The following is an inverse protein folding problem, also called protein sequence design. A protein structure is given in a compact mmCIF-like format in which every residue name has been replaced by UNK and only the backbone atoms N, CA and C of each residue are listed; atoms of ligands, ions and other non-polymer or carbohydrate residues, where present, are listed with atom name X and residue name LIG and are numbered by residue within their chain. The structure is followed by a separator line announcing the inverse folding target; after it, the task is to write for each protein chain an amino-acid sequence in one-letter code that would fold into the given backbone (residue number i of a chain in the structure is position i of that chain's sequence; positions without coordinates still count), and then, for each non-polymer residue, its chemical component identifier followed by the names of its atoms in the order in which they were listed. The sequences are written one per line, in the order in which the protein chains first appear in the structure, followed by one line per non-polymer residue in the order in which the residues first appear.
data_IF_273610288276
#
_entry.id   IF_273610288276
#
_cell.length_a   1.000
_cell.length_b   1.000
_cell.length_c   1.000
_cell.angle_alpha   90.00
_cell.angle_beta   90.00
_cell.angle_gamma   90.00
#
_symmetry.space_group_name_H-M   'P 1'
#
loop_
_entity.id
_entity.type
_entity.pdbx_description
1 polymer ?
#
# COMPACT_ATOMS: atom_id res chain seq x y z
N UNK A 1 -0.53 -78.27 -58.08
CA UNK A 1 -1.04 -77.84 -56.94
C UNK A 1 0.77 -77.52 -56.30
N UNK A 2 0.81 -76.56 -56.32
CA UNK A 2 1.78 -75.30 -55.81
C UNK A 2 1.34 -74.37 -54.39
N UNK A 3 1.35 -74.74 -53.35
CA UNK A 3 0.94 -73.66 -52.40
C UNK A 3 2.78 -73.19 -51.48
N UNK A 4 1.90 -72.08 -50.84
CA UNK A 4 3.68 -71.88 -50.75
C UNK A 4 4.25 -71.62 -48.72
N UNK A 5 5.15 -72.00 -48.77
CA UNK A 5 5.25 -71.30 -46.91
C UNK A 5 5.18 -69.87 -47.07
N UNK A 6 4.37 -69.51 -45.90
CA UNK A 6 4.38 -68.32 -45.77
C UNK A 6 4.23 -68.35 -44.04
N UNK A 7 5.96 -67.68 -43.61
CA UNK A 7 6.07 -67.29 -42.28
C UNK A 7 4.79 -66.18 -41.79
N UNK A 8 4.50 -65.98 -40.75
CA UNK A 8 4.44 -64.56 -40.13
C UNK A 8 5.02 -64.20 -39.11
N UNK A 9 5.97 -63.69 -38.99
CA UNK A 9 6.45 -62.74 -38.49
C UNK A 9 5.73 -61.71 -37.09
N UNK A 10 4.97 -62.17 -36.06
CA UNK A 10 4.27 -60.77 -35.77
C UNK A 10 4.98 -59.94 -34.41
N UNK A 11 5.22 -58.60 -35.34
CA UNK A 11 5.72 -57.45 -35.44
C UNK A 11 4.63 -57.45 -33.81
N UNK A 12 5.50 -56.84 -32.68
CA UNK A 12 4.58 -56.55 -31.12
C UNK A 12 5.44 -55.13 -31.33
N UNK A 13 4.21 -53.88 -32.11
CA UNK A 13 4.42 -52.29 -31.56
C UNK A 13 4.67 -52.45 -30.03
N UNK A 14 5.46 -51.78 -29.70
CA UNK A 14 5.58 -51.57 -28.36
C UNK A 14 5.47 -49.95 -28.64
N UNK A 15 3.80 -49.50 -27.97
CA UNK A 15 3.19 -47.91 -28.06
C UNK A 15 4.47 -47.63 -26.64
N UNK A 16 4.79 -46.76 -26.73
CA UNK A 16 5.42 -45.79 -25.45
C UNK A 16 4.56 -44.96 -25.07
N UNK A 17 3.55 -45.25 -24.49
CA UNK A 17 2.71 -43.91 -24.00
C UNK A 17 3.55 -43.03 -23.04
N UNK A 18 4.04 -42.19 -23.17
CA UNK A 18 4.24 -40.76 -22.41
C UNK A 18 2.96 -40.48 -21.72
N UNK A 19 2.77 -41.07 -20.99
CA UNK A 19 1.79 -40.90 -19.55
C UNK A 19 3.09 -39.50 -19.19
N UNK A 20 2.69 -38.35 -19.17
CA UNK A 20 3.07 -37.16 -18.28
C UNK A 20 2.35 -37.87 -17.25
N UNK A 21 3.31 -38.27 -16.14
CA UNK A 21 2.78 -38.24 -15.01
C UNK A 21 2.80 -36.71 -14.56
N UNK A 22 1.79 -35.78 -14.55
CA UNK A 22 1.75 -34.50 -13.18
C UNK A 22 2.05 -35.29 -12.53
N UNK A 23 3.15 -35.26 -11.79
CA UNK A 23 3.63 -35.45 -10.72
C UNK A 23 3.18 -34.48 -9.79
N UNK A 24 1.79 -34.48 -8.93
CA UNK A 24 1.17 -33.43 -7.85
C UNK A 24 2.60 -32.69 -7.33
N UNK A 25 3.04 -31.78 -7.55
CA UNK A 25 4.43 -30.97 -6.38
C UNK A 25 3.01 -30.63 -5.03
N UNK A 26 3.67 -31.20 -3.85
CA UNK A 26 3.04 -30.57 -3.02
C UNK A 26 2.75 -29.05 -3.29
N UNK A 27 1.50 -28.75 -3.09
CA UNK A 27 1.22 -27.53 -3.18
C UNK A 27 1.85 -26.66 -2.12
N UNK A 28 2.28 -25.55 -1.81
CA UNK A 28 3.01 -24.93 -0.94
C UNK A 28 1.79 -23.74 -0.67
N UNK A 29 1.12 -24.07 0.62
CA UNK A 29 0.20 -22.73 1.16
C UNK A 29 1.83 -21.55 1.77
N UNK A 30 1.17 -20.44 1.25
CA UNK A 30 2.09 -19.29 2.10
C UNK A 30 0.56 -18.67 2.90
N UNK A 31 0.75 -17.87 3.83
CA UNK A 31 0.27 -17.21 4.77
C UNK A 31 -0.31 -15.66 4.60
N UNK A 32 -0.90 -15.11 4.29
CA UNK A 32 -1.30 -13.61 4.15
C UNK A 32 -1.53 -12.92 5.52
N UNK A 33 -0.63 -12.41 6.20
CA UNK A 33 -1.63 -11.28 7.21
C UNK A 33 -2.17 -10.41 6.88
N UNK A 34 -3.58 -9.88 7.14
CA UNK A 34 -4.01 -8.18 6.81
C UNK A 34 -4.83 -7.69 7.56
N UNK A 35 -4.89 -6.45 8.19
CA UNK A 35 -5.68 -6.24 9.05
C UNK A 35 -7.15 -5.71 7.97
N UNK A 36 -7.03 -5.51 7.04
CA UNK A 36 -9.14 -5.50 6.08
C UNK A 36 -9.38 -6.55 6.70
N UNK A 37 -10.84 -6.01 6.50
CA UNK A 37 -12.14 -6.54 6.47
C UNK A 37 -12.41 -7.44 5.24
N UNK A 38 -12.74 -8.59 4.80
CA UNK A 38 -13.21 -9.58 3.59
C UNK A 38 -13.98 -8.85 2.31
N UNK A 39 -13.96 -7.33 2.05
CA UNK A 39 -15.12 -6.52 1.51
C UNK A 39 -15.09 -6.87 0.25
N UNK A 40 -15.58 -6.60 -0.66
CA UNK A 40 -16.03 -6.40 -2.30
C UNK A 40 -15.43 -5.11 -2.60
N UNK A 41 -14.52 -4.18 -1.58
CA UNK A 41 -13.25 -2.82 -2.04
C UNK A 41 -12.68 -3.70 -3.32
N UNK A 42 -12.12 -2.37 -3.93
CA UNK A 42 -11.38 -2.39 -5.52
C UNK A 42 -10.11 -3.12 -4.46
N UNK A 43 -9.57 -2.31 -3.58
CA UNK A 43 -8.13 -2.91 -3.63
C UNK A 43 -8.29 -4.31 -2.88
N UNK A 44 -9.26 -4.68 -2.22
CA UNK A 44 -9.42 -6.18 -2.04
C UNK A 44 -9.45 -7.19 -3.32
N UNK A 45 -10.22 -6.95 -4.23
CA UNK A 45 -10.25 -7.59 -5.49
C UNK A 45 -8.53 -7.56 -6.29
N UNK A 46 -8.28 -6.18 -5.79
CA UNK A 46 -6.35 -6.78 -6.82
C UNK A 46 -5.87 -7.30 -5.54
N UNK A 47 -6.06 -7.60 -4.47
CA UNK A 47 -5.39 -8.94 -3.88
C UNK A 47 -5.69 -9.99 -4.23
N UNK A 48 -7.07 -10.59 -4.25
CA UNK A 48 -7.86 -11.84 -4.67
C UNK A 48 -7.03 -12.24 -5.87
N UNK A 49 -6.95 -10.98 -6.45
CA UNK A 49 -6.58 -11.25 -8.38
C UNK A 49 -4.96 -11.50 -8.42
N UNK A 50 -4.56 -10.75 -7.48
CA UNK A 50 -3.03 -11.33 -6.99
C UNK A 50 -3.02 -12.69 -6.53
N UNK A 51 -3.58 -13.24 -5.73
CA UNK A 51 -3.10 -14.50 -5.19
C UNK A 51 -4.13 -15.68 -6.35
N UNK A 52 -4.80 -15.19 -7.02
CA UNK A 52 -5.44 -16.08 -8.15
C UNK A 52 -3.84 -16.09 -8.62
N UNK A 53 -3.59 -15.27 -9.54
CA UNK A 53 -1.82 -15.27 -10.47
C UNK A 53 -0.97 -15.88 -10.64
N UNK A 54 -0.67 -15.90 -8.98
CA UNK A 54 0.55 -16.62 -8.07
C UNK A 54 0.37 -17.80 -8.34
N UNK A 55 -0.89 -18.40 -7.95
CA UNK A 55 -1.50 -19.74 -7.73
C UNK A 55 -0.86 -20.43 -9.71
N UNK A 56 -1.96 -19.77 -10.46
CA UNK A 56 -2.39 -20.05 -11.91
C UNK A 56 -0.68 -19.61 -12.68
N UNK A 57 0.19 -18.89 -12.76
CA UNK A 57 1.48 -18.83 -13.45
C UNK A 57 2.54 -19.65 -12.47
N UNK A 58 2.46 -20.61 -11.45
CA UNK A 58 2.89 -21.42 -11.07
C UNK A 58 2.60 -22.88 -10.80
N UNK A 59 1.55 -22.81 -11.85
CA UNK A 59 0.76 -24.13 -12.01
C UNK A 59 0.45 -24.97 -11.08
N UNK A 60 -0.09 -23.64 -9.86
CA UNK A 60 -0.85 -24.76 -8.53
C UNK A 60 0.64 -24.97 -7.55
N UNK A 61 1.65 -24.61 -8.05
CA UNK A 61 2.59 -25.13 -6.82
C UNK A 61 2.75 -23.92 -5.78
N UNK A 62 2.24 -22.68 -5.80
CA UNK A 62 2.23 -21.84 -4.82
C UNK A 62 1.08 -21.25 -4.65
N UNK A 63 0.17 -21.46 -3.31
CA UNK A 63 -0.66 -20.76 -3.21
C UNK A 63 -0.69 -19.52 -2.34
N UNK A 64 -1.42 -18.97 -1.94
CA UNK A 64 -1.67 -17.67 -0.69
C UNK A 64 -2.79 -17.86 -0.06
N UNK A 65 -2.81 -18.00 1.05
CA UNK A 65 -4.20 -17.89 2.08
C UNK A 65 -4.07 -16.61 2.73
N UNK A 66 -5.32 -16.35 2.40
CA UNK A 66 -5.08 -14.99 2.66
C UNK A 66 -6.11 -14.33 4.59
N UNK A 67 -5.02 -14.26 5.75
CA UNK A 67 -5.89 -14.07 7.31
C UNK A 67 -6.24 -12.42 7.06
N UNK A 68 -7.36 -12.30 6.81
CA UNK A 68 -8.34 -11.05 7.31
C UNK A 68 -8.30 -10.81 8.70
N UNK A 69 -9.03 -9.28 8.81
CA UNK A 69 -9.09 -8.87 10.60
C UNK A 69 -8.45 -9.43 11.67
N UNK A 70 -6.61 -9.07 10.78
CA UNK A 70 -5.64 -10.09 11.74
C UNK A 70 -5.97 -10.98 12.70
N UNK A 71 -6.48 -11.91 11.82
CA UNK A 71 -6.95 -13.28 12.57
C UNK A 71 -5.95 -14.35 13.17
N UNK A 72 -4.94 -13.98 12.35
CA UNK A 72 -3.28 -14.69 12.24
C UNK A 72 -2.25 -13.55 12.87
N UNK A 73 -2.43 -12.29 12.69
CA UNK A 73 -1.24 -10.94 13.21
C UNK A 73 -2.04 -9.90 13.34
N UNK A 74 -1.20 -9.44 14.38
CA UNK A 74 -2.18 -8.00 14.84
C UNK A 74 -0.92 -7.14 14.00
N UNK A 75 -1.55 -5.91 13.22
CA UNK A 75 -0.72 -5.35 12.17
C UNK A 75 0.21 -4.40 12.95
N UNK A 76 -0.03 -4.38 14.15
CA UNK A 76 1.12 -3.32 14.57
C UNK A 76 2.55 -4.68 15.01
N UNK A 77 2.53 -5.78 14.92
CA UNK A 77 2.94 -6.79 14.87
C UNK A 77 3.52 -7.69 13.77
N UNK A 78 3.36 -7.09 12.60
CA UNK A 78 3.18 -7.31 11.33
C UNK A 78 4.65 -7.55 10.97
N UNK A 79 5.32 -6.96 11.35
CA UNK A 79 6.89 -6.64 11.14
C UNK A 79 7.66 -7.91 12.18
N UNK A 80 7.11 -8.27 13.14
CA UNK A 80 8.01 -9.22 13.99
C UNK A 80 7.93 -10.75 13.54
N UNK A 81 6.25 -10.54 13.13
CA UNK A 81 5.75 -11.74 12.61
C UNK A 81 6.55 -12.60 11.42
N UNK A 82 6.41 -11.52 10.34
CA UNK A 82 6.74 -11.50 9.42
C UNK A 82 8.40 -11.95 9.69
N UNK A 83 9.31 -11.53 10.31
CA UNK A 83 10.39 -11.62 10.95
C UNK A 83 11.02 -13.11 11.77
N UNK A 84 10.02 -13.51 12.22
CA UNK A 84 10.04 -15.10 12.70
C UNK A 84 9.51 -15.55 11.96
N UNK A 85 8.90 -15.55 10.54
CA UNK A 85 8.57 -16.30 10.08
C UNK A 85 6.62 -16.90 10.17
N UNK A 86 6.07 -16.02 11.36
CA UNK A 86 4.66 -16.80 11.61
C UNK A 86 3.61 -16.23 10.24
N UNK A 87 4.15 -14.97 9.74
CA UNK A 87 3.26 -15.18 8.38
C UNK A 87 3.99 -14.67 7.72
N UNK A 88 3.87 -15.57 6.21
CA UNK A 88 4.82 -15.69 5.14
C UNK A 88 4.76 -14.04 4.48
N UNK A 89 3.87 -12.96 4.39
CA UNK A 89 3.56 -12.51 3.49
C UNK A 89 2.75 -11.32 4.88
N UNK A 90 3.02 -10.45 4.40
CA UNK A 90 1.94 -9.21 5.51
C UNK A 90 2.38 -8.05 5.30
N UNK A 91 1.09 -6.84 4.97
CA UNK A 91 1.31 -5.06 5.11
C UNK A 91 2.33 -5.37 5.97
N UNK A 92 2.69 -4.22 6.26
CA UNK A 92 2.76 -3.09 7.12
C UNK A 92 3.17 -0.95 6.86
N UNK A 93 2.99 -0.47 8.10
CA UNK A 93 2.87 0.56 8.02
C UNK A 93 4.70 1.24 8.46
N UNK A 94 5.50 2.05 8.02
CA UNK A 94 6.37 1.70 8.08
C UNK A 94 6.76 3.27 9.76
N UNK A 95 5.42 4.09 9.69
CA UNK A 95 5.33 4.46 10.85
C UNK A 95 5.17 3.86 12.20
N UNK A 96 4.65 2.81 12.26
CA UNK A 96 5.22 2.09 13.37
C UNK A 96 6.05 1.17 13.99
N UNK A 97 6.62 1.29 13.14
CA UNK A 97 8.65 0.35 12.64
C UNK A 97 9.42 1.21 12.69
N UNK A 98 9.31 2.58 13.17
CA UNK A 98 10.81 3.71 12.48
C UNK A 98 11.93 2.96 12.88
N UNK A 99 11.91 2.39 14.41
CA UNK A 99 12.98 1.94 14.89
C UNK A 99 13.51 0.76 14.36
N UNK A 100 12.94 0.08 13.90
CA UNK A 100 13.83 -0.84 12.39
C UNK A 100 13.81 -0.98 11.11
N UNK A 101 12.94 0.31 11.34
CA UNK A 101 12.96 0.20 9.58
C UNK A 101 13.16 2.05 9.07
N UNK A 102 14.38 3.17 9.95
CA UNK A 102 14.16 4.27 9.42
C UNK A 102 13.83 4.63 8.03
N UNK A 103 14.98 3.87 7.01
CA UNK A 103 14.74 4.88 5.71
C UNK A 103 13.36 4.03 5.10
N UNK A 104 13.18 3.23 5.23
CA UNK A 104 11.02 3.00 4.80
C UNK A 104 10.47 4.09 5.66
N UNK A 105 10.50 4.94 6.78
CA UNK A 105 9.73 5.65 7.21
C UNK A 105 9.71 7.22 5.60
N UNK A 106 10.75 7.28 5.25
CA UNK A 106 10.84 8.16 4.59
C UNK A 106 9.67 8.14 3.29
N UNK A 107 9.18 7.25 3.59
CA UNK A 107 7.73 6.69 2.22
C UNK A 107 6.56 7.45 3.28
N UNK A 108 6.96 8.00 4.47
CA UNK A 108 5.52 8.57 5.62
C UNK A 108 5.80 10.43 5.46
N UNK A 109 5.34 10.79 4.67
CA UNK A 109 5.83 12.05 4.47
C UNK A 109 4.46 13.37 4.56
N UNK A 110 4.19 14.09 4.99
CA UNK A 110 3.25 15.45 4.98
C UNK A 110 3.45 16.33 4.13
N UNK A 111 4.35 15.67 2.97
CA UNK A 111 4.44 16.65 1.72
C UNK A 111 4.20 16.10 0.59
N UNK A 112 3.93 16.58 -0.76
CA UNK A 112 3.99 15.47 -1.88
C UNK A 112 2.52 15.44 -2.50
N UNK A 113 2.66 14.35 -3.32
CA UNK A 113 0.91 14.03 -3.83
C UNK A 113 -0.09 13.16 -2.93
N UNK A 114 -1.31 13.87 -2.84
CA UNK A 114 -2.35 12.40 -2.15
C UNK A 114 -2.42 11.77 -3.63
N UNK A 115 -1.97 11.60 -4.82
CA UNK A 115 -2.67 10.89 -5.62
C UNK A 115 -2.28 9.35 -5.33
N UNK A 116 -2.49 8.47 -5.54
CA UNK A 116 -1.83 6.70 -5.81
C UNK A 116 -0.90 6.24 -6.50
N UNK A 117 -1.47 6.47 -7.33
CA UNK A 117 -0.40 6.69 -8.75
C UNK A 117 0.72 7.13 -8.99
N UNK A 118 0.40 8.73 -8.79
CA UNK A 118 1.64 9.32 -8.67
C UNK A 118 2.51 8.78 -7.82
N UNK A 119 2.41 8.86 -6.64
CA UNK A 119 3.16 8.60 -5.47
C UNK A 119 3.84 6.65 -5.50
N UNK A 120 2.90 5.52 -6.18
CA UNK A 120 3.32 4.48 -6.23
C UNK A 120 4.15 4.20 -7.07
N UNK A 121 4.23 5.19 -8.22
CA UNK A 121 5.33 5.18 -9.62
C UNK A 121 6.38 5.91 -9.17
N UNK A 122 6.28 7.23 -7.93
CA UNK A 122 7.70 7.62 -7.71
C UNK A 122 8.47 6.71 -6.61
N UNK A 123 7.92 6.42 -5.66
CA UNK A 123 8.56 5.09 -5.12
C UNK A 123 8.75 4.09 -5.58
N UNK A 124 8.56 3.88 -6.37
CA UNK A 124 8.91 2.25 -7.22
C UNK A 124 10.22 2.77 -7.79
N UNK A 125 9.91 3.99 -8.92
CA UNK A 125 11.43 4.50 -9.37
C UNK A 125 12.27 4.80 -8.00
N UNK A 126 12.27 5.30 -7.04
CA UNK A 126 13.26 5.62 -5.84
C UNK A 126 13.59 3.69 -5.50
N UNK A 127 13.07 3.01 -5.60
CA UNK A 127 13.31 1.57 -4.90
C UNK A 127 13.90 0.75 -5.71
N UNK A 128 13.87 0.70 -7.03
CA UNK A 128 14.48 0.32 -8.48
C UNK A 128 16.16 1.22 -7.95
N UNK A 129 16.24 2.25 -7.92
CA UNK A 129 17.68 2.96 -7.90
C UNK A 129 18.28 2.64 -6.36
N UNK A 130 17.57 2.31 -5.57
CA UNK A 130 18.28 2.37 -4.12
C UNK A 130 18.23 1.37 -3.51
N UNK A 131 19.12 0.28 -2.98
CA UNK A 131 19.85 -0.86 -2.52
C UNK A 131 19.69 -0.83 -1.19
N UNK A 132 20.13 0.33 -0.49
CA UNK A 132 19.96 0.68 0.63
C UNK A 132 18.42 0.31 1.51
N UNK A 133 17.38 0.74 1.16
CA UNK A 133 16.05 0.31 1.62
C UNK A 133 15.62 -1.26 1.72
N UNK A 134 16.34 -2.00 0.48
CA UNK A 134 15.79 -3.12 0.22
C UNK A 134 16.98 -4.35 1.59
N UNK A 135 18.26 -3.67 1.36
CA UNK A 135 19.12 -3.93 2.47
C UNK A 135 18.86 -3.97 4.10
N UNK A 136 17.74 -3.04 4.42
CA UNK A 136 17.30 -2.46 5.33
C UNK A 136 16.24 -3.68 5.98
N UNK A 137 15.45 -4.39 4.92
CA UNK A 137 14.78 -5.28 5.13
C UNK A 137 15.40 -6.03 5.17
N UNK A 138 16.24 -6.74 4.38
CA UNK A 138 17.02 -8.16 4.82
C UNK A 138 17.66 -8.07 6.00
N UNK A 139 18.12 -7.33 6.43
CA UNK A 139 18.52 -7.13 8.00
C UNK A 139 17.74 -7.72 8.85
N UNK A 140 16.48 -7.62 8.72
CA UNK A 140 15.44 -8.10 9.49
C UNK A 140 14.65 -9.41 8.56
N UNK A 141 15.11 -9.98 8.28
CA UNK A 141 14.80 -11.14 7.87
C UNK A 141 13.50 -11.16 6.71
N UNK A 142 13.62 -10.24 5.93
CA UNK A 142 12.27 -9.90 5.06
C UNK A 142 12.98 -9.35 3.73
N UNK A 143 11.90 -9.45 2.49
CA UNK A 143 12.05 -8.88 1.15
C UNK A 143 11.15 -8.17 0.89
N UNK A 144 11.21 -7.34 0.10
CA UNK A 144 10.02 -6.27 -0.39
C UNK A 144 9.35 -7.17 -1.51
N UNK A 145 8.22 -7.40 -1.39
CA UNK A 145 7.26 -7.57 -3.13
C UNK A 145 6.81 -6.08 -3.61
N UNK A 146 6.19 -5.38 -2.66
CA UNK A 146 5.17 -4.29 -2.94
C UNK A 146 4.98 -3.41 -1.94
N UNK A 147 4.67 -2.18 -2.94
CA UNK A 147 4.52 -1.10 -1.82
C UNK A 147 3.02 -0.31 -2.48
N UNK A 148 2.71 0.12 -1.97
CA UNK A 148 0.95 1.35 -2.64
C UNK A 148 0.96 2.09 -1.50
N UNK A 149 0.17 3.33 -2.08
CA UNK A 149 -0.42 4.41 -1.53
C UNK A 149 -1.75 3.92 -1.01
N UNK A 150 -1.77 4.96 0.57
CA UNK A 150 -2.78 5.09 1.08
C UNK A 150 -3.72 6.31 0.08
N UNK A 151 -3.20 7.01 -0.45
CA UNK A 151 -3.83 8.13 -1.04
C UNK A 151 -4.46 9.30 -0.58
N UNK A 152 -5.21 9.78 -0.88
CA UNK A 152 -5.28 11.58 -0.36
C UNK A 152 -5.92 11.55 1.03
N UNK A 153 -5.04 11.83 2.17
CA UNK A 153 -5.31 12.41 3.47
C UNK A 153 -6.87 13.29 3.66
N UNK A 154 -7.14 12.93 4.77
CA UNK A 154 -8.71 13.34 5.27
C UNK A 154 -8.38 14.26 6.45
N UNK A 155 -8.53 15.36 6.96
CA UNK A 155 -8.42 16.20 8.45
C UNK A 155 -10.22 15.59 8.52
N UNK A 156 -10.71 14.66 9.57
CA UNK A 156 -12.04 14.78 9.80
C UNK A 156 -12.33 15.67 10.94
N UNK A 157 -13.16 16.41 11.23
CA UNK A 157 -13.37 16.72 12.51
C UNK A 157 -14.93 17.32 12.69
N UNK A 158 -15.29 17.27 14.19
CA UNK A 158 -16.79 16.95 14.94
C UNK A 158 -17.35 18.65 14.96
N UNK A 159 -16.27 19.61 14.50
CA UNK A 159 -16.34 21.59 15.29
C UNK A 159 -16.64 22.42 13.71
N UNK A 160 -15.60 22.06 13.52
CA UNK A 160 -14.71 23.10 12.06
C UNK A 160 -14.32 22.25 11.12
N UNK A 161 -13.87 23.23 9.91
CA UNK A 161 -13.34 22.49 8.84
C UNK A 161 -11.72 22.65 9.49
N UNK A 162 -11.01 21.90 8.99
CA UNK A 162 -9.23 22.25 9.28
C UNK A 162 -8.61 22.40 7.93
N UNK A 163 -9.18 23.50 7.72
CA UNK A 163 -8.07 24.15 5.83
C UNK A 163 -7.19 24.72 5.76
N UNK A 164 -6.66 25.07 7.13
CA UNK A 164 -5.03 25.51 7.52
C UNK A 164 -4.81 24.86 8.84
N UNK A 165 -3.44 24.83 9.54
CA UNK A 165 -3.19 24.21 10.72
C UNK A 165 -3.91 24.60 11.98
N UNK A 166 -3.65 26.79 11.57
CA UNK A 166 -4.24 27.49 12.56
C UNK A 166 -6.00 26.70 13.29
N UNK A 167 -6.63 26.14 12.18
CA UNK A 167 -8.07 25.74 12.38
C UNK A 167 -7.79 24.67 13.61
N UNK A 168 -6.79 24.16 13.44
CA UNK A 168 -6.93 23.39 14.90
C UNK A 168 -7.03 23.98 16.03
N UNK A 169 -6.84 24.91 16.42
CA UNK A 169 -7.36 25.64 17.31
C UNK A 169 -7.15 25.04 19.01
N UNK A 170 -6.15 24.54 19.48
CA UNK A 170 -6.06 23.42 20.18
C UNK A 170 -6.98 22.29 20.78
N UNK A 171 -7.57 21.80 19.33
CA UNK A 171 -8.39 20.64 19.42
C UNK A 171 -7.83 19.46 19.36
N UNK A 172 -8.36 18.59 20.38
CA UNK A 172 -7.74 17.03 20.09
C UNK A 172 -7.72 16.34 19.24
N UNK A 173 -6.75 16.34 18.65
CA UNK A 173 -6.89 15.34 17.24
C UNK A 173 -5.72 14.21 16.97
N UNK A 174 -6.98 13.20 16.41
CA UNK A 174 -5.34 11.54 16.31
C UNK A 174 -4.79 11.88 15.44
N UNK A 175 -3.63 11.83 15.09
CA UNK A 175 -2.43 11.88 13.83
C UNK A 175 -1.53 11.10 13.94
N UNK A 176 -0.90 10.32 13.23
CA UNK A 176 -0.28 9.24 13.20
C UNK A 176 1.31 9.88 13.44
N UNK A 177 2.02 8.80 14.26
CA UNK A 177 3.13 9.16 14.39
C UNK A 177 4.49 10.25 13.63
N UNK A 178 4.22 10.12 12.07
CA UNK A 178 4.89 11.56 11.35
C UNK A 178 4.73 12.42 11.81
N UNK A 179 2.93 13.07 11.70
CA UNK A 179 1.91 13.65 11.44
C UNK A 179 2.09 14.68 12.76
N UNK A 180 2.35 13.90 13.94
CA UNK A 180 2.24 14.38 15.36
C UNK A 180 3.54 15.28 15.31
N UNK A 181 5.13 14.33 14.93
CA UNK A 181 6.64 14.99 14.70
C UNK A 181 6.29 16.56 13.55
N UNK A 182 5.59 16.65 12.74
CA UNK A 182 5.53 17.40 12.06
C UNK A 182 4.93 18.45 12.61
N UNK A 183 3.45 18.30 13.54
CA UNK A 183 3.00 18.94 13.82
C UNK A 183 3.86 19.63 14.98
N UNK A 184 4.50 19.27 15.68
CA UNK A 184 5.22 20.05 17.00
C UNK A 184 6.21 20.51 16.40
N UNK A 185 6.91 20.05 15.40
CA UNK A 185 8.24 20.77 14.98
C UNK A 185 7.24 22.35 14.05
N UNK A 186 6.42 22.19 13.40
CA UNK A 186 5.66 23.21 12.49
C UNK A 186 4.99 24.17 13.85
N UNK A 187 5.08 23.91 14.85
CA UNK A 187 4.57 24.24 15.94
C UNK A 187 2.84 24.85 15.80
N UNK A 188 2.32 23.96 15.35
CA UNK A 188 0.40 23.80 15.11
C UNK A 188 -0.05 24.02 16.31
N UNK A 189 -0.94 24.99 16.48
CA UNK A 189 -2.11 25.38 17.49
C UNK A 189 -2.80 23.57 17.99
N UNK A 190 -2.69 22.33 17.88
CA UNK A 190 -3.43 20.97 18.19
C UNK A 190 -2.74 20.12 19.35
N UNK A 191 -3.81 19.80 19.90
CA UNK A 191 -3.15 18.53 21.25
C UNK A 191 -3.00 17.23 20.07
N UNK A 192 -2.21 16.65 20.00
CA UNK A 192 -2.30 15.34 19.39
C UNK A 192 -2.57 14.39 20.15
N UNK A 193 -3.64 13.17 20.20
CA UNK A 193 -3.71 12.13 21.02
C UNK A 193 -3.57 10.78 19.93
N UNK A 194 -2.86 10.22 20.69
CA UNK A 194 -2.99 8.42 20.18
C UNK A 194 -4.41 7.74 20.31
N UNK A 195 -4.77 7.13 19.47
CA UNK A 195 -5.60 6.72 19.61
C UNK A 195 -5.35 5.46 18.57
N UNK A 196 -6.06 4.39 18.63
CA UNK A 196 -5.74 2.76 17.51
C UNK A 196 -6.51 3.28 16.50
N UNK A 197 -6.43 3.37 15.42
CA UNK A 197 -7.31 3.61 13.66
C UNK A 197 -8.44 2.78 14.05
N UNK A 198 -9.02 2.23 14.69
CA UNK A 198 -9.72 1.10 14.79
C UNK A 198 -10.90 1.38 15.60
N UNK A 199 -10.19 2.65 16.51
CA UNK A 199 -11.19 2.99 17.86
C UNK A 199 -11.52 4.53 17.57
N UNK A 200 -11.07 5.29 16.14
CA UNK A 200 -11.40 6.66 16.03
C UNK A 200 -12.62 7.10 16.01
N UNK A 201 -13.73 5.65 15.50
CA UNK A 201 -15.22 5.85 15.83
C UNK A 201 -15.34 6.67 17.25
N UNK A 202 -15.40 5.23 17.89
CA UNK A 202 -16.12 5.61 19.16
C UNK A 202 -14.98 6.56 19.71
N UNK A 203 -13.82 7.27 19.87
CA UNK A 203 -13.36 8.21 20.71
C UNK A 203 -14.09 9.78 20.00
N UNK A 204 -14.03 9.95 18.91
CA UNK A 204 -14.50 11.29 17.82
C UNK A 204 -16.37 11.22 18.55
N UNK A 205 -16.93 9.87 18.67
CA UNK A 205 -18.41 9.82 19.10
C UNK A 205 -18.77 10.03 20.75
N UNK A 206 -17.89 9.27 21.44
CA UNK A 206 -17.54 9.74 22.43
C UNK A 206 -17.30 11.15 23.17
N UNK A 207 -16.41 11.99 22.03
CA UNK A 207 -16.19 13.55 22.23
C UNK A 207 -15.01 13.71 22.86
N UNK A 208 -14.15 12.75 23.12
CA UNK A 208 -13.00 12.41 23.78
C UNK A 208 -11.69 12.97 22.71
N UNK A 209 -11.58 13.04 21.72
CA UNK A 209 -11.14 13.80 20.55
C UNK A 209 -11.89 14.54 19.66
N UNK A 210 -11.56 15.64 19.27
CA UNK A 210 -12.20 16.58 18.57
C UNK A 210 -12.52 15.70 16.74
N UNK A 211 -11.49 15.86 16.49
CA UNK A 211 -10.80 15.07 15.24
C UNK A 211 -9.84 14.15 14.81
N UNK A 212 -9.80 13.75 13.82
CA UNK A 212 -8.57 12.66 13.57
C UNK A 212 -8.35 12.91 11.82
N UNK A 213 -7.00 12.52 11.47
CA UNK A 213 -6.23 12.54 10.28
C UNK A 213 -6.25 10.68 9.84
N UNK A 214 -6.59 11.15 8.93
CA UNK A 214 -7.00 9.36 8.07
C UNK A 214 -6.99 9.79 6.90
N UNK A 215 -7.57 8.84 5.64
CA UNK A 215 -7.60 8.79 4.21
C UNK A 215 -9.27 8.33 4.18
N UNK A 216 -9.05 9.72 2.62
CA UNK A 216 -10.66 9.71 2.29
C UNK A 216 -11.07 8.36 1.50
N UNK A 217 -10.63 7.36 1.50
CA UNK A 217 -10.70 5.39 1.36
C UNK A 217 -11.50 5.36 2.17
N UNK A 218 -11.12 5.40 3.31
CA UNK A 218 -11.19 4.83 4.44
C UNK A 218 -12.18 5.14 5.55
N UNK A 219 -12.81 6.25 5.08
CA UNK A 219 -13.94 7.46 5.65
C UNK A 219 -15.26 6.31 6.01
N UNK A 220 -15.85 5.65 5.02
CA UNK A 220 -16.91 5.17 4.63
C UNK A 220 -16.65 3.59 5.11
N UNK A 221 -15.95 2.81 4.86
CA UNK A 221 -15.42 1.28 5.61
C UNK A 221 -15.57 1.37 7.42
N UNK A 222 -14.62 2.32 7.68
CA UNK A 222 -14.69 2.48 9.32
C UNK A 222 -15.73 3.50 9.79
N UNK A 223 -16.71 3.94 9.23
CA UNK A 223 -17.58 5.02 9.47
C UNK A 223 -17.81 6.46 10.28
N UNK A 224 -15.82 6.87 9.88
CA UNK A 224 -15.95 7.87 10.43
C UNK A 224 -16.82 9.00 9.86
N UNK A 225 -16.91 9.04 8.75
CA UNK A 225 -17.86 9.87 8.17
C UNK A 225 -19.39 10.11 9.07
N UNK A 226 -19.84 9.28 10.06
CA UNK A 226 -21.39 9.42 10.96
C UNK A 226 -20.80 10.04 11.84
N UNK A 227 -19.57 10.41 12.20
CA UNK A 227 -19.29 11.22 13.19
C UNK A 227 -18.68 12.19 13.48
N UNK A 228 -17.87 12.14 11.81
CA UNK A 228 -17.15 13.61 11.13
C UNK A 228 -18.27 14.92 10.90
N UNK A 229 -18.49 16.30 11.30
CA UNK A 229 -19.37 17.03 10.37
C UNK A 229 -18.64 17.99 9.46
N UNK A 230 -17.81 18.03 9.58
CA UNK A 230 -15.97 18.06 8.56
C UNK A 230 -14.95 17.20 8.13
N UNK A 231 -14.95 17.18 7.24
CA UNK A 231 -14.14 16.85 6.31
C UNK A 231 -12.96 17.21 5.38
N UNK A 232 -11.69 17.75 5.55
CA UNK A 232 -11.10 18.35 4.71
C UNK A 232 -9.78 17.55 3.73
N UNK A 233 -10.19 16.99 2.16
CA UNK A 233 -8.55 16.36 1.66
C UNK A 233 -7.70 17.21 1.69
N UNK A 234 -6.61 16.95 2.01
CA UNK A 234 -5.34 17.59 2.12
C UNK A 234 -5.11 17.24 0.90
N UNK A 235 -5.14 16.79 -0.34
CA UNK A 235 -4.12 16.28 -1.61
C UNK A 235 -2.79 16.37 -1.94
N UNK A 236 -2.24 16.45 -0.36
CA UNK A 236 -0.86 16.68 -0.13
C UNK A 236 -0.29 15.65 0.97
N UNK A 237 0.75 15.30 1.36
CA UNK A 237 1.42 14.22 1.70
C UNK A 237 0.93 12.64 1.21
N UNK A 238 1.65 12.00 1.86
CA UNK A 238 1.90 11.26 0.93
C UNK A 238 1.98 9.48 2.67
N UNK A 239 1.30 8.41 2.42
CA UNK A 239 1.41 7.20 3.66
C UNK A 239 1.41 6.02 2.51
N UNK A 240 2.71 5.28 2.29
CA UNK A 240 3.03 3.87 1.62
C UNK A 240 2.72 2.95 2.69
N UNK A 241 1.70 2.17 2.34
CA UNK A 241 2.31 0.60 2.94
C UNK A 241 2.88 -0.19 1.74
N UNK A 242 3.26 -0.86 3.08
CA UNK A 242 4.60 -1.87 2.21
C UNK A 242 4.13 -2.86 2.69
N UNK A 243 4.49 -4.25 1.18
CA UNK A 243 3.99 -5.50 1.29
C UNK A 243 5.49 -6.02 1.75
N UNK A 244 5.95 -7.18 2.22
CA UNK A 244 6.87 -7.63 2.67
C UNK A 244 6.46 -8.94 2.88
N UNK A 245 7.81 -10.19 1.85
CA UNK A 245 7.66 -11.11 2.23
C UNK A 245 8.28 -11.82 3.19
N UNK A 246 8.71 -12.74 4.14
CA UNK A 246 9.67 -13.42 4.95
C UNK A 246 10.56 -13.77 4.22
N UNK A 247 12.03 -13.72 4.35
CA UNK A 247 13.35 -13.52 3.57
C UNK A 247 13.72 -15.28 3.44
N UNK A 248 13.33 -15.91 4.44
CA UNK A 248 13.58 -17.33 4.58
C UNK A 248 12.43 -18.72 3.57
N UNK A 249 11.22 -17.84 3.80
CA UNK A 249 10.19 -18.19 2.55
C UNK A 249 10.25 -17.65 1.26
N UNK A 250 11.03 -16.54 0.91
CA UNK A 250 11.93 -16.36 -0.08
C UNK A 250 12.46 -17.06 -0.47
N UNK A 251 13.05 -17.10 -0.12
CA UNK A 251 14.63 -17.90 -0.39
C UNK A 251 14.38 -19.87 -0.33
N UNK A 252 12.90 -19.92 -0.23
CA UNK A 252 13.35 -21.46 -0.69
C UNK A 252 11.57 -21.78 -1.62
N UNK A 253 11.51 -20.48 -2.42
CA UNK A 253 11.17 -20.54 -3.60
C UNK A 253 11.70 -20.93 -4.44
N UNK A 254 11.47 -21.33 -5.57
CA UNK A 254 12.18 -21.65 -6.91
C UNK A 254 12.40 -20.42 -7.37
N UNK A 255 13.60 -20.48 -7.97
CA UNK A 255 13.91 -18.86 -9.07
C UNK A 255 12.75 -18.78 -10.00
N UNK A 256 11.62 -19.85 -10.74
CA UNK A 256 10.62 -19.62 -11.73
C UNK A 256 9.29 -18.82 -10.90
N UNK A 257 9.12 -19.41 -9.44
CA UNK A 257 8.46 -18.85 -8.65
C UNK A 257 8.97 -17.23 -8.07
N UNK A 258 9.69 -17.21 -7.88
CA UNK A 258 10.47 -15.85 -7.70
C UNK A 258 10.35 -15.04 -8.62
N UNK A 259 10.80 -15.70 -9.66
CA UNK A 259 9.77 -14.38 -11.11
C UNK A 259 8.73 -14.12 -11.29
N UNK A 260 7.57 -15.13 -10.60
CA UNK A 260 6.47 -15.02 -11.07
C UNK A 260 5.97 -13.93 -9.96
N UNK A 261 6.44 -13.83 -8.71
CA UNK A 261 6.32 -12.31 -8.09
C UNK A 261 6.83 -11.47 -8.43
N UNK A 262 7.85 -11.49 -8.97
CA UNK A 262 8.71 -10.29 -9.67
C UNK A 262 7.96 -9.25 -11.13
N UNK A 263 7.48 -10.46 -11.62
CA UNK A 263 6.70 -9.75 -12.92
C UNK A 263 4.76 -9.29 -12.17
N UNK A 264 4.48 -10.19 -11.53
CA UNK A 264 2.97 -9.23 -11.19
C UNK A 264 3.62 -8.15 -10.54
N UNK A 265 4.27 -7.69 -9.73
CA UNK A 265 4.67 -6.87 -9.17
C UNK A 265 4.18 -5.32 -10.15
N UNK A 266 4.55 -5.26 -10.89
CA UNK A 266 3.73 -4.35 -11.94
C UNK A 266 2.37 -4.13 -11.94
N UNK A 267 1.85 -5.32 -12.87
CA UNK A 267 0.57 -5.42 -12.85
C UNK A 267 -0.05 -4.62 -11.42
N UNK A 268 0.33 -5.30 -10.49
CA UNK A 268 -0.62 -5.17 -8.91
C UNK A 268 -0.50 -3.55 -8.96
N UNK A 269 0.76 -2.86 -8.94
CA UNK A 269 1.30 -1.74 -9.10
C UNK A 269 -0.31 -0.44 -9.03
N UNK A 270 -0.20 -1.14 -10.86
CA UNK A 270 -1.31 -0.23 -11.67
C UNK A 270 -2.21 -0.04 -11.27
N UNK A 271 -2.90 -1.76 -11.29
CA UNK A 271 -4.17 -2.22 -10.40
C UNK A 271 -4.55 -1.48 -9.25
N UNK A 272 -3.51 -1.66 -8.45
CA UNK A 272 -4.03 -1.01 -7.02
C UNK A 272 -4.09 0.25 -7.03
N UNK A 273 -3.22 1.54 -8.39
CA UNK A 273 -3.46 2.60 -7.68
C UNK A 273 -4.17 3.18 -8.17
N UNK A 274 -4.93 2.41 -9.69
CA UNK A 274 -6.24 2.48 -9.95
C UNK A 274 -7.35 2.43 -8.94
N UNK A 275 -7.78 1.12 -8.03
CA UNK A 275 -8.43 0.63 -7.05
C UNK A 275 -8.03 1.84 -5.86
N UNK A 276 -7.18 2.57 -5.84
CA UNK A 276 -7.19 3.49 -4.39
C UNK A 276 -7.51 4.55 -5.31
N UNK A 277 -7.48 5.21 -6.38
CA UNK A 277 -8.16 5.90 -6.79
C UNK A 277 -9.67 6.32 -6.82
N UNK A 278 -9.76 4.59 -7.59
CA UNK A 278 -11.57 4.68 -7.68
C UNK A 278 -12.07 4.64 -6.20
N UNK A 279 -11.58 4.06 -4.82
CA UNK A 279 -12.40 4.38 -3.86
C UNK A 279 -11.81 5.27 -2.84
N UNK A 280 -11.18 6.16 -3.89
CA UNK A 280 -11.10 7.80 -3.22
C UNK A 280 -12.50 8.26 -3.80
N UNK A 281 -12.65 8.04 -5.40
CA UNK A 281 -13.85 8.90 -5.79
C UNK A 281 -15.22 8.33 -5.34
N UNK A 282 -14.96 7.37 -4.55
CA UNK A 282 -16.52 6.74 -3.85
C UNK A 282 -16.78 7.33 -2.86
N UNK A 283 -15.87 7.29 -2.21
CA UNK A 283 -16.01 8.14 -1.01
C UNK A 283 -16.11 9.46 -0.69
N UNK A 284 -15.39 10.01 -1.64
CA UNK A 284 -15.97 11.43 -1.85
C UNK A 284 -17.27 11.46 -2.47
N UNK A 285 -17.91 10.72 -3.56
CA UNK A 285 -19.51 10.87 -3.66
C UNK A 285 -20.36 10.08 -2.27
N UNK A 286 -19.75 9.33 -1.67
CA UNK A 286 -20.87 8.88 -0.54
C UNK A 286 -20.96 10.13 0.30
N UNK A 287 -19.68 10.94 1.05
CA UNK A 287 -19.48 12.20 1.91
C UNK A 287 -20.63 12.87 1.41
N UNK A 288 -20.78 13.17 -0.21
CA UNK A 288 -20.75 14.56 -0.97
C UNK A 288 -22.51 14.39 -0.57
N UNK A 289 -23.03 13.13 -0.70
CA UNK A 289 -24.35 12.47 -1.29
C UNK A 289 -25.30 12.09 0.20
N UNK A 290 -24.47 11.58 1.06
CA UNK A 290 -25.43 11.20 2.30
C UNK A 290 -26.08 12.01 3.01
N UNK A 291 -27.46 11.55 3.41
CA UNK A 291 -28.51 12.78 3.80
C UNK A 291 -28.43 11.94 5.31
N UNK A 292 -28.14 10.92 5.30
CA UNK A 292 -27.90 10.51 6.86
C UNK A 292 -27.11 11.00 8.12
N UNK A 293 -25.84 11.29 6.90
CA UNK A 293 -25.14 11.08 8.05
C UNK A 293 -24.21 12.90 7.32
N UNK A 294 -24.86 13.50 7.00
CA UNK A 294 -23.81 15.08 6.05
C UNK A 294 -22.93 15.46 6.65
N UNK A 295 -22.04 15.18 5.55
CA UNK A 295 -20.30 15.63 6.05
C UNK A 295 -20.20 16.97 5.57
N UNK A 296 -19.86 17.92 6.03
CA UNK A 296 -19.38 19.41 5.23
C UNK A 296 -18.17 18.88 4.54
N UNK A 297 -18.08 18.67 2.94
CA UNK A 297 -16.68 17.90 2.56
C UNK A 297 -15.88 18.94 2.00
N UNK A 298 -14.34 19.24 1.75
CA UNK A 298 -13.61 20.01 1.24
C UNK A 298 -12.70 19.88 0.86
N UNK A 299 -12.03 19.45 -0.18
CA UNK A 299 -11.04 19.40 -0.79
C UNK A 299 -10.24 21.23 -0.81
N UNK A 300 -9.04 20.98 -0.65
CA UNK A 300 -8.27 22.01 -0.44
C UNK A 300 -7.84 22.58 -1.90
N UNK A 301 -7.68 23.77 -2.19
CA UNK A 301 -7.35 24.44 -3.57
C UNK A 301 -6.09 24.64 -3.63
N UNK A 302 -5.18 24.28 -4.84
CA UNK A 302 -3.56 24.43 -5.07
C UNK A 302 -3.00 25.29 -4.17
N UNK A 303 -3.37 26.75 -4.08
CA UNK A 303 -2.76 27.69 -3.24
C UNK A 303 -2.95 27.15 -1.82
N UNK A 304 -3.60 26.61 -0.97
CA UNK A 304 -4.06 26.16 0.44
C UNK A 304 -2.86 24.92 0.39
N UNK A 305 -3.21 23.74 -1.04
CA UNK A 305 -2.08 22.79 -0.60
C UNK A 305 -0.75 23.56 -0.80
N UNK A 306 -0.25 24.36 -1.59
CA UNK A 306 1.06 25.21 -1.88
C UNK A 306 1.33 25.84 -0.24
N UNK A 307 0.44 26.69 0.02
CA UNK A 307 0.63 26.79 1.64
C UNK A 307 1.06 26.16 2.24
N UNK A 308 0.20 24.93 2.82
CA UNK A 308 0.85 23.82 3.87
C UNK A 308 2.18 22.89 3.13
N UNK A 309 2.49 22.74 2.03
CA UNK A 309 3.36 22.30 1.44
C UNK A 309 4.52 23.27 1.78
N UNK A 310 4.54 24.11 1.90
CA UNK A 310 5.71 25.61 2.35
C UNK A 310 6.04 25.50 3.58
N UNK A 311 4.50 25.13 3.88
CA UNK A 311 5.26 25.00 5.86
C UNK A 311 5.96 24.20 6.40
N UNK A 312 5.66 22.71 5.51
CA UNK A 312 5.94 21.50 6.17
C UNK A 312 7.30 20.91 5.37
N UNK A 313 7.72 21.43 4.37
CA UNK A 313 9.06 21.27 3.68
C UNK A 313 10.20 21.48 4.62
N UNK A 314 10.41 22.47 5.54
CA UNK A 314 11.43 22.33 6.40
C UNK A 314 11.57 21.83 7.05
N UNK A 315 10.21 20.93 7.85
CA UNK A 315 10.13 19.74 8.83
C UNK A 315 10.78 18.82 8.06
N UNK A 316 9.60 18.17 6.80
CA UNK A 316 10.47 17.04 6.66
C UNK A 316 11.96 16.87 5.94
N UNK A 317 12.71 18.20 5.61
CA UNK A 317 13.99 18.10 5.21
C UNK A 317 14.70 17.71 6.55
N UNK A 318 14.38 18.11 7.51
CA UNK A 318 14.61 18.19 8.97
C UNK A 318 14.87 16.63 9.46
N UNK A 319 13.64 16.02 9.32
CA UNK A 319 13.53 14.66 9.60
C UNK A 319 14.60 14.02 8.62
N UNK A 320 14.60 13.86 7.33
CA UNK A 320 15.85 13.36 6.72
C UNK A 320 16.93 13.72 6.68
N UNK A 321 17.38 14.95 7.74
CA UNK A 321 18.31 15.49 7.69
C UNK A 321 18.96 14.49 9.41
N UNK A 322 17.87 14.34 10.14
CA UNK A 322 17.75 13.47 11.41
C UNK A 322 18.29 11.76 10.68
N UNK A 323 17.44 11.25 10.20
CA UNK A 323 18.01 10.28 9.67
C UNK A 323 19.55 9.76 9.30
N UNK A 324 19.73 10.58 8.18
CA UNK A 324 20.62 11.05 7.61
C UNK A 324 22.06 11.13 8.51
N UNK A 325 22.00 11.30 9.73
CA UNK A 325 23.34 11.35 10.72
C UNK A 325 23.14 9.31 11.15
N UNK A 326 21.82 8.79 11.15
CA UNK A 326 22.03 7.33 11.53
C UNK A 326 22.78 6.91 10.04
N UNK A 327 22.36 6.95 8.36
CA UNK A 327 22.07 6.71 7.31
C UNK A 327 22.33 7.53 6.33
N UNK A 328 23.31 7.87 5.87
CA UNK A 328 23.34 9.12 5.09
C UNK A 328 22.49 8.82 4.20
N UNK A 329 22.43 7.77 3.58
CA UNK A 329 21.71 7.40 1.86
C UNK A 329 19.88 8.12 2.43
N UNK A 330 19.99 8.10 3.43
CA UNK A 330 18.68 8.94 3.92
C UNK A 330 17.89 10.32 3.37
N UNK A 331 19.20 11.23 3.11
CA UNK A 331 19.27 12.47 2.30
C UNK A 331 18.94 11.99 1.19
N UNK A 332 19.81 11.09 0.21
CA UNK A 332 19.86 11.15 -0.88
C UNK A 332 18.38 10.32 -1.78
N UNK A 333 17.63 9.15 -0.85
CA UNK A 333 16.85 9.23 -0.86
C UNK A 333 15.38 9.46 -0.81
N UNK A 334 15.52 10.74 0.26
CA UNK A 334 14.50 11.74 0.27
C UNK A 334 14.57 12.45 -1.18
N UNK A 335 15.71 13.29 -1.42
CA UNK A 335 15.70 14.02 -2.43
C UNK A 335 15.21 13.71 -4.02
N UNK A 336 15.69 12.17 -4.17
CA UNK A 336 15.39 11.17 -5.20
C UNK A 336 13.85 11.29 -5.22
N UNK A 337 13.45 10.59 -4.29
CA UNK A 337 11.52 10.97 -3.99
C UNK A 337 11.21 12.40 -4.93
N UNK A 338 11.41 13.24 -4.01
CA UNK A 338 11.12 14.60 -4.47
C UNK A 338 11.32 14.70 -5.83
N UNK A 339 12.88 14.41 -6.54
CA UNK A 339 12.73 14.60 -7.73
C UNK A 339 11.77 13.60 -8.59
N UNK A 340 11.68 12.43 -8.43
CA UNK A 340 10.72 11.61 -9.23
C UNK A 340 9.07 11.84 -8.96
N UNK A 341 8.92 12.03 -7.79
CA UNK A 341 7.53 12.69 -7.69
C UNK A 341 7.10 13.87 -8.60
N UNK A 342 8.01 14.84 -9.02
CA UNK A 342 7.47 15.96 -9.94
C UNK A 342 7.66 15.30 -11.13
N UNK A 343 8.80 14.09 -11.12
CA UNK A 343 8.47 13.80 -13.18
C UNK A 343 7.59 13.29 -13.23
N UNK A 344 7.13 12.56 -11.92
CA UNK A 344 5.76 11.36 -12.42
C UNK A 344 4.34 12.38 -12.47
N UNK A 345 4.47 13.61 -11.67
CA UNK A 345 3.39 14.48 -11.55
C UNK A 345 3.53 15.14 -13.21
N UNK A 346 4.61 15.74 -13.38
CA UNK A 346 4.61 15.99 -14.78
C UNK A 346 4.10 15.21 -15.95
N UNK A 347 4.30 14.14 -15.77
CA UNK A 347 4.16 12.59 -16.62
C UNK A 347 2.76 12.69 -16.85
N UNK A 348 1.77 12.24 -15.68
CA UNK A 348 0.74 12.43 -15.85
C UNK A 348 -0.14 13.40 -15.91
N UNK A 349 0.24 14.81 -16.38
CA UNK A 349 -0.49 15.88 -16.34
C UNK A 349 -0.12 15.86 -17.94
N UNK A 350 1.03 15.77 -18.18
CA UNK A 350 1.63 15.77 -19.84
C UNK A 350 0.59 14.58 -20.31
N UNK A 351 0.44 13.38 -20.12
CA UNK A 351 -0.15 12.30 -20.88
C UNK A 351 -1.33 11.45 -20.14
N UNK A 352 -1.61 11.81 -19.33
CA UNK A 352 -3.02 11.28 -18.30
C UNK A 352 -2.05 9.79 -17.35
N UNK A 353 -3.57 9.33 -17.18
CA UNK A 353 -2.96 7.97 -16.23
C UNK A 353 -2.43 6.53 -17.44
N UNK A 354 -1.63 6.13 -17.36
CA UNK A 354 -0.93 5.17 -18.03
C UNK A 354 -2.33 4.01 -19.12
N UNK A 355 -3.27 3.65 -17.92
CA UNK A 355 -4.33 2.63 -18.75
C UNK A 355 -5.41 3.86 -18.94
N UNK A 356 -5.26 5.33 -19.37
CA UNK A 356 -5.84 6.01 -20.16
C UNK A 356 -6.06 5.86 -21.98
N UNK A 357 -4.63 5.82 -22.30
CA UNK A 357 -3.94 5.64 -23.59
C UNK A 357 -4.41 3.76 -24.07
N UNK A 358 -4.87 3.15 -22.83
CA UNK A 358 -5.40 1.67 -23.35
C UNK A 358 -7.21 1.27 -24.16
N UNK A 359 -7.47 2.70 -23.67
CA UNK A 359 -8.72 2.96 -24.39
C UNK A 359 -8.56 3.48 -25.70
N UNK A 360 -7.79 3.83 -26.40
CA UNK A 360 -7.54 4.20 -27.88
C UNK A 360 -7.12 2.85 -28.76
N UNK A 361 -6.58 1.76 -28.27
CA UNK A 361 -6.38 0.72 -29.20
C UNK A 361 -6.96 -0.32 -29.06
N UNK A 362 -8.25 -0.25 -29.19
CA UNK A 362 -9.25 -1.50 -28.02
C UNK A 362 -10.31 -1.01 -29.56
N UNK A 363 -10.21 -0.03 -30.70
CA UNK A 363 -11.52 0.32 -31.18
C UNK A 363 -11.11 -0.74 -32.86
#
# INVERSE_FOLDING_TARGET
MSLKKHLMVAGAAITFSLTSALAGADTRTLHYATPAPPTDRPSNEVLRWWTNEVKERTNGEVEIEVHWLQSLVKYHDSAQALSSGLADISPMNPEYVESRFPLWTLSQTEIGSGDNYIANEAWHRVLEKNPAMAEELKKNNMVHLIAYSSGPRVNASTSRPYLTPDDFDGDKVRMTPRAVQAAKQANWNVTPVQVAFADIYSAMDRGTINGAQTYTYLMPPYKHHEVAKYAVETGIGQSMVVVNMNLDTWNSLTPEQQQVFAELNDEYRTRMARAGLQEAEDAREMMRTNKEFPTEFHILTAEQQKAWQAALEPVERAYAEKLAKRDPRALEIFESFQNELRAVQKEVADNGYPWQSEKVAGN
#
